data_IF_805064804946
#
_entry.id   IF_805064804946
#
_cell.length_a   1.000
_cell.length_b   1.000
_cell.length_c   1.000
_cell.angle_alpha   90.00
_cell.angle_beta   90.00
_cell.angle_gamma   90.00
#
_symmetry.space_group_name_H-M   'P 1'
#
loop_
_entity.id
_entity.type
_entity.pdbx_description
1 polymer ?
#
# COMPACT_ATOMS: atom_id res chain seq x y z
N UNK A 1 63.95 19.39 -2.38
CA UNK A 1 63.20 20.86 -2.53
C UNK A 1 62.50 20.96 -1.98
N UNK A 2 62.45 21.46 -0.44
CA UNK A 2 62.86 22.22 0.31
C UNK A 2 61.29 23.70 -0.09
N UNK A 3 60.09 23.87 0.56
CA UNK A 3 60.20 24.86 1.33
C UNK A 3 58.46 24.67 1.67
N UNK A 4 58.45 24.79 3.19
CA UNK A 4 57.90 25.37 3.75
C UNK A 4 56.49 26.22 3.98
N UNK A 5 55.40 25.74 4.22
CA UNK A 5 54.91 26.46 5.90
C UNK A 5 54.59 27.67 5.52
N UNK A 6 52.93 27.72 5.94
CA UNK A 6 52.83 28.54 7.32
C UNK A 6 51.42 29.08 7.50
N UNK A 7 50.97 28.54 8.74
CA UNK A 7 49.64 28.87 9.36
C UNK A 7 49.62 29.68 9.45
N UNK A 8 48.09 30.45 9.42
CA UNK A 8 47.50 31.95 9.77
C UNK A 8 46.31 31.31 10.17
N UNK A 9 45.70 30.94 10.72
CA UNK A 9 44.58 31.26 12.12
C UNK A 9 44.63 33.12 12.51
N UNK A 10 43.61 33.86 11.93
CA UNK A 10 43.35 35.37 12.26
C UNK A 10 41.93 35.64 11.91
N UNK A 11 41.20 35.42 12.97
CA UNK A 11 40.26 36.38 14.24
C UNK A 11 39.38 37.13 12.91
N UNK A 12 37.89 36.89 13.66
CA UNK A 12 37.06 37.87 13.02
C UNK A 12 35.88 37.61 14.41
N UNK A 13 36.29 38.32 15.57
CA UNK A 13 35.62 38.76 16.67
C UNK A 13 34.39 39.30 16.35
N UNK A 14 32.79 38.44 15.88
CA UNK A 14 32.01 39.05 15.88
C UNK A 14 31.29 39.80 16.90
N UNK A 15 31.21 41.59 17.30
CA UNK A 15 30.99 41.97 18.31
C UNK A 15 29.69 42.21 18.05
N UNK A 16 28.83 41.11 19.23
CA UNK A 16 27.74 41.30 19.89
C UNK A 16 26.70 43.08 19.91
N UNK A 17 26.26 43.80 19.21
CA UNK A 17 25.55 44.78 19.22
C UNK A 17 23.70 44.51 18.98
N UNK A 18 23.27 44.89 20.22
CA UNK A 18 21.57 44.59 20.10
C UNK A 18 21.37 45.51 19.56
N UNK A 19 20.96 45.42 18.28
CA UNK A 19 19.70 46.63 17.86
C UNK A 19 18.13 45.79 17.76
N UNK A 20 17.55 46.78 18.46
CA UNK A 20 16.40 46.23 18.69
C UNK A 20 15.16 46.64 16.99
N UNK A 21 15.01 45.54 16.87
CA UNK A 21 13.78 45.43 15.35
C UNK A 21 13.34 45.15 15.81
N UNK A 22 11.71 45.60 16.58
CA UNK A 22 10.45 45.50 15.91
C UNK A 22 9.93 44.55 14.89
N UNK A 23 8.70 43.62 15.46
CA UNK A 23 7.73 43.51 14.26
C UNK A 23 8.31 42.25 13.17
N UNK A 24 7.03 41.38 13.16
CA UNK A 24 6.79 40.34 11.97
C UNK A 24 7.03 38.91 12.77
N UNK A 25 6.06 38.55 13.68
CA UNK A 25 5.42 36.88 13.69
C UNK A 25 4.65 36.48 13.03
N UNK A 26 5.70 36.60 11.73
CA UNK A 26 4.81 35.89 10.34
C UNK A 26 4.52 34.52 10.78
N UNK A 27 3.32 34.00 11.06
CA UNK A 27 2.65 32.55 11.02
C UNK A 27 2.87 31.90 9.99
N UNK A 28 3.93 31.17 9.49
CA UNK A 28 3.78 30.13 8.70
C UNK A 28 3.35 29.29 9.33
N UNK A 29 1.65 29.33 8.56
CA UNK A 29 0.74 28.61 8.43
C UNK A 29 0.96 27.64 7.26
N UNK A 30 1.89 26.55 8.12
CA UNK A 30 1.79 24.83 6.81
C UNK A 30 0.63 24.54 6.34
N UNK A 31 0.84 24.69 5.00
CA UNK A 31 0.01 24.21 4.12
C UNK A 31 0.24 22.76 4.20
N UNK A 32 -0.55 22.51 4.96
CA UNK A 32 -0.29 20.34 4.91
C UNK A 32 -1.21 20.25 3.07
N UNK A 33 -0.52 19.69 2.41
CA UNK A 33 -1.20 19.66 1.49
C UNK A 33 -2.24 18.19 1.71
N UNK A 34 -3.50 18.13 1.30
CA UNK A 34 -4.49 17.57 1.75
C UNK A 34 -3.81 15.88 1.02
N UNK A 35 -3.57 15.09 1.74
CA UNK A 35 -2.87 13.61 1.28
C UNK A 35 -4.15 13.11 0.48
N UNK A 36 -4.01 13.34 -0.79
CA UNK A 36 -5.49 12.36 -1.62
C UNK A 36 -5.35 11.13 -1.46
N UNK A 37 -6.25 10.38 -0.32
CA UNK A 37 -5.71 8.76 -0.48
C UNK A 37 -6.00 8.18 -1.97
N UNK A 38 -4.99 7.63 -2.25
CA UNK A 38 -5.10 6.57 -3.69
C UNK A 38 -5.96 5.87 -3.86
N UNK A 39 -6.17 5.65 -4.45
CA UNK A 39 -7.63 4.65 -4.46
C UNK A 39 -6.95 2.95 -4.77
N UNK A 40 -7.15 2.61 -3.34
CA UNK A 40 -6.99 1.42 -3.17
C UNK A 40 -7.42 0.37 -3.44
N UNK A 41 -6.89 -0.95 -4.12
CA UNK A 41 -7.68 -2.04 -4.58
C UNK A 41 -8.25 -2.56 -3.32
N UNK A 42 -9.13 -3.03 -3.36
CA UNK A 42 -10.27 -3.70 -2.94
C UNK A 42 -10.90 -5.20 -3.02
N UNK A 43 -11.08 -6.66 -2.18
CA UNK A 43 -11.60 -7.63 -2.69
C UNK A 43 -13.42 -7.40 -1.49
N UNK A 44 -14.36 -8.66 -2.53
CA UNK A 44 -15.40 -8.65 -1.61
C UNK A 44 -15.39 -10.23 -2.47
N UNK A 45 -16.25 -10.64 -1.56
CA UNK A 45 -16.95 -12.12 -2.24
C UNK A 45 -18.31 -12.35 -2.81
N UNK A 46 -18.11 -12.18 -4.46
CA UNK A 46 -19.53 -12.37 -5.11
C UNK A 46 -19.92 -13.61 -5.59
N UNK A 47 -21.00 -13.69 -6.27
CA UNK A 47 -21.48 -15.17 -6.41
C UNK A 47 -21.27 -14.73 -8.50
N UNK A 48 -20.46 -16.14 -8.63
CA UNK A 48 -19.87 -16.07 -10.28
C UNK A 48 -20.95 -17.76 -11.01
N UNK A 49 -22.00 -17.75 -11.30
CA UNK A 49 -22.66 -18.85 -11.32
C UNK A 49 -23.22 -19.03 -9.84
N UNK A 50 -23.16 -20.61 -9.87
CA UNK A 50 -22.92 -21.53 -9.06
C UNK A 50 -21.91 -21.78 -8.48
N UNK A 51 -20.95 -20.88 -8.51
CA UNK A 51 -19.66 -20.92 -7.69
C UNK A 51 -20.12 -19.36 -6.70
N UNK A 52 -18.82 -19.66 -5.97
CA UNK A 52 -18.30 -18.02 -5.28
C UNK A 52 -17.09 -17.95 -6.05
N UNK A 53 -17.01 -16.48 -6.30
CA UNK A 53 -15.54 -15.75 -6.35
C UNK A 53 -15.18 -14.29 -5.62
N UNK A 54 -13.94 -14.51 -5.89
CA UNK A 54 -13.19 -13.47 -5.40
C UNK A 54 -13.09 -12.39 -5.95
N UNK A 55 -14.17 -10.76 -5.84
CA UNK A 55 -14.13 -9.82 -6.79
C UNK A 55 -13.07 -9.17 -6.23
N UNK A 56 -12.37 -9.06 -6.99
CA UNK A 56 -10.74 -7.58 -6.75
C UNK A 56 -11.29 -7.00 -7.49
N UNK A 57 -11.10 -5.48 -7.18
CA UNK A 57 -11.27 -4.20 -7.76
C UNK A 57 -10.15 -3.51 -7.81
N UNK A 58 -9.76 -2.15 -8.24
CA UNK A 58 -8.82 -0.95 -8.40
C UNK A 58 -8.96 -0.18 -9.35
N UNK A 59 -7.81 0.43 -9.13
CA UNK A 59 -7.85 1.33 -10.42
C UNK A 59 -6.37 1.41 -11.08
N UNK A 60 -6.01 1.63 -11.73
CA UNK A 60 -4.72 2.35 -12.35
C UNK A 60 -4.90 3.22 -13.80
N UNK A 61 -3.67 3.48 -13.60
CA UNK A 61 -3.35 5.03 -14.29
C UNK A 61 -3.14 4.96 -15.72
N UNK A 62 -2.52 3.60 -16.16
CA UNK A 62 -2.40 3.18 -17.75
C UNK A 62 -3.84 2.43 -17.98
N UNK A 63 -4.80 2.04 -18.77
CA UNK A 63 -5.56 1.57 -19.11
C UNK A 63 -5.03 0.14 -19.85
N UNK A 64 -3.83 0.06 -20.07
CA UNK A 64 -2.77 -0.95 -20.87
C UNK A 64 -2.16 -1.69 -19.70
N UNK A 65 -2.07 -1.15 -18.62
CA UNK A 65 -1.08 -1.98 -17.50
C UNK A 65 -1.77 -3.42 -17.01
N UNK A 66 -1.10 -4.53 -17.01
CA UNK A 66 -1.47 -5.74 -16.68
C UNK A 66 -1.40 -6.10 -14.79
N UNK A 67 -3.25 -6.14 -14.91
CA UNK A 67 -2.85 -6.44 -13.38
C UNK A 67 -3.10 -8.03 -13.25
N UNK A 68 -2.00 -7.68 -11.77
CA UNK A 68 -1.18 -8.91 -11.42
C UNK A 68 -1.70 -9.19 -10.25
N UNK A 69 -2.34 -10.53 -9.45
CA UNK A 69 -2.93 -11.30 -8.29
C UNK A 69 -1.74 -12.18 -7.81
N UNK A 70 -0.79 -12.20 -6.66
CA UNK A 70 -0.10 -12.58 -6.18
C UNK A 70 1.11 -13.40 -7.21
N UNK A 71 1.43 -12.22 -8.13
CA UNK A 71 2.43 -12.83 -9.49
C UNK A 71 1.53 -13.42 -10.77
N UNK A 72 -0.01 -13.42 -10.48
CA UNK A 72 -0.23 -14.19 -11.75
C UNK A 72 -0.88 -13.14 -12.34
N UNK A 73 -0.64 -13.05 -13.65
CA UNK A 73 -1.14 -11.72 -14.37
C UNK A 73 -2.52 -12.31 -15.09
N UNK A 74 -3.84 -11.43 -14.45
CA UNK A 74 -5.25 -11.66 -14.93
C UNK A 74 -5.47 -11.12 -16.30
N UNK A 75 -6.76 -11.03 -16.63
CA UNK A 75 -7.78 -9.97 -17.23
C UNK A 75 -8.68 -9.79 -16.40
N UNK A 76 -8.50 -7.93 -16.22
CA UNK A 76 -9.12 -7.61 -15.87
C UNK A 76 -10.23 -6.88 -16.63
N UNK A 77 -11.82 -6.67 -16.21
CA UNK A 77 -12.52 -6.06 -16.80
C UNK A 77 -12.55 -4.53 -17.07
N UNK A 78 -12.52 -3.86 -17.70
CA UNK A 78 -12.59 -2.06 -17.50
C UNK A 78 -11.12 -1.97 -18.06
N UNK A 79 -11.35 -0.17 -17.80
CA UNK A 79 -10.21 0.36 -18.21
C UNK A 79 -9.30 0.66 -17.03
N UNK A 80 -9.16 2.26 -16.71
CA UNK A 80 -8.52 2.45 -15.05
C UNK A 80 -9.45 2.19 -14.19
N UNK A 81 -10.63 2.43 -13.86
CA UNK A 81 -11.62 1.21 -13.23
C UNK A 81 -11.48 -0.18 -13.52
N UNK A 82 -11.28 -1.31 -12.86
CA UNK A 82 -11.37 -2.20 -13.11
C UNK A 82 -11.68 -3.51 -12.44
N UNK A 83 -12.30 -4.68 -12.67
CA UNK A 83 -12.24 -6.11 -11.68
C UNK A 83 -11.93 -7.29 -11.93
N UNK A 84 -11.71 -8.10 -11.52
CA UNK A 84 -11.48 -9.11 -11.77
C UNK A 84 -12.26 -10.02 -10.50
N UNK A 85 -13.01 -11.14 -11.35
CA UNK A 85 -13.57 -12.19 -10.41
C UNK A 85 -12.82 -13.54 -11.02
N UNK A 86 -12.32 -14.08 -9.34
CA UNK A 86 -11.28 -15.11 -9.38
C UNK A 86 -12.42 -16.46 -8.86
N UNK A 87 -12.11 -17.21 -9.24
CA UNK A 87 -12.94 -18.46 -8.76
C UNK A 87 -11.99 -18.62 -7.53
N UNK A 88 -12.62 -19.01 -6.02
CA UNK A 88 -12.12 -19.28 -4.79
C UNK A 88 -10.93 -21.06 -4.90
N UNK A 89 -10.76 -21.56 -5.70
CA UNK A 89 -10.18 -22.58 -5.41
C UNK A 89 -8.94 -22.13 -6.37
N UNK A 90 -9.23 -20.80 -7.60
CA UNK A 90 -7.81 -20.22 -7.69
C UNK A 90 -7.12 -19.45 -6.99
N UNK A 91 -8.22 -18.82 -5.94
CA UNK A 91 -7.14 -18.15 -4.83
C UNK A 91 -6.99 -18.84 -3.88
N UNK A 92 -7.46 -19.70 -3.78
CA UNK A 92 -6.29 -20.96 -2.87
C UNK A 92 -5.70 -21.56 -3.34
N UNK A 93 -4.72 -21.98 -4.55
CA UNK A 93 -4.27 -22.26 -5.59
C UNK A 93 -2.78 -21.48 -5.13
N UNK A 94 -3.27 -20.00 -5.88
CA UNK A 94 -2.36 -18.95 -5.46
C UNK A 94 -1.83 -18.27 -4.81
N UNK A 95 -2.51 -18.48 -3.16
CA UNK A 95 -1.95 -17.92 -2.23
C UNK A 95 -1.49 -19.23 -1.28
N UNK A 96 -0.21 -18.39 -0.30
CA UNK A 96 -0.03 -19.37 0.68
C UNK A 96 -1.47 -19.84 2.03
N UNK A 97 -0.91 -21.13 2.39
CA UNK A 97 -2.03 -21.20 3.41
C UNK A 97 -2.72 -20.49 4.64
N UNK A 98 -3.63 -20.60 4.25
CA UNK A 98 -4.17 -19.43 5.34
C UNK A 98 -4.40 -18.48 5.22
N UNK A 99 -3.46 -17.12 4.19
CA UNK A 99 -3.23 -16.21 3.51
C UNK A 99 -4.70 -15.30 4.32
N UNK A 100 -4.08 -13.92 4.47
CA UNK A 100 -5.14 -12.88 5.14
C UNK A 100 -5.10 -11.73 4.41
N UNK A 101 -4.29 -11.76 3.25
CA UNK A 101 -4.29 -10.92 2.34
C UNK A 101 -3.53 -11.63 0.60
N UNK A 102 -3.75 -11.06 -0.25
CA UNK A 102 -3.38 -11.41 -1.42
C UNK A 102 -2.55 -10.07 -2.11
N UNK A 103 -1.44 -10.21 -2.93
CA UNK A 103 -0.91 -9.05 -3.56
C UNK A 103 -1.58 -8.60 -4.61
N UNK A 104 -1.88 -7.26 -5.08
CA UNK A 104 -1.61 -6.70 -6.13
C UNK A 104 -1.33 -5.67 -6.86
N UNK A 105 -0.23 -6.21 -7.89
CA UNK A 105 -0.02 -5.25 -8.73
C UNK A 105 -0.03 -4.93 -10.33
N UNK A 106 0.42 -3.83 -10.67
CA UNK A 106 -0.06 -3.23 -11.79
C UNK A 106 1.48 -3.21 -12.45
N UNK A 107 1.90 -3.94 -14.08
CA UNK A 107 2.96 -4.45 -14.35
C UNK A 107 3.70 -5.33 -14.08
N UNK A 108 5.13 -5.46 -13.97
CA UNK A 108 6.16 -5.81 -13.63
C UNK A 108 6.91 -5.36 -12.60
N UNK A 109 7.00 -3.94 -12.85
CA UNK A 109 8.09 -2.92 -11.95
C UNK A 109 7.59 -2.20 -11.45
N UNK A 110 5.94 -2.66 -10.72
CA UNK A 110 5.31 -1.89 -9.45
C UNK A 110 5.42 -2.33 -8.52
N UNK A 111 5.41 -1.39 -7.61
CA UNK A 111 5.02 -2.07 -6.11
C UNK A 111 4.10 -2.78 -5.77
N UNK A 112 3.93 -3.72 -5.13
CA UNK A 112 2.82 -4.48 -5.24
C UNK A 112 1.99 -4.27 -3.59
N UNK A 113 0.90 -3.85 -3.52
CA UNK A 113 -0.57 -3.58 -2.83
C UNK A 113 -0.66 -4.73 -1.89
N UNK A 114 -0.54 -4.57 -0.65
CA UNK A 114 -1.53 -6.01 0.21
C UNK A 114 -2.80 -5.47 0.37
N UNK A 115 -3.71 -6.55 -0.28
CA UNK A 115 -4.92 -6.41 -0.10
C UNK A 115 -5.98 -7.24 1.09
N UNK A 116 -6.44 -6.77 1.65
CA UNK A 116 -7.10 -7.63 2.60
C UNK A 116 -7.97 -8.43 2.03
N UNK A 117 -8.20 -9.94 2.35
CA UNK A 117 -8.82 -11.09 2.06
C UNK A 117 -10.19 -11.02 3.09
N UNK A 118 -11.61 -11.03 2.22
CA UNK A 118 -12.63 -11.26 3.70
C UNK A 118 -12.39 -12.44 4.43
N UNK A 119 -13.06 -12.08 5.62
CA UNK A 119 -12.46 -12.67 6.92
C UNK A 119 -13.16 -14.24 6.33
N UNK A 120 -12.05 -15.00 6.97
CA UNK A 120 -12.29 -17.00 6.58
C UNK A 120 -11.99 -17.34 5.24
N UNK A 121 -12.18 -16.42 4.06
CA UNK A 121 -12.25 -17.18 3.02
C UNK A 121 -11.22 -18.35 2.53
N UNK A 122 -9.91 -17.93 3.20
CA UNK A 122 -8.89 -19.08 3.57
C UNK A 122 -8.59 -19.83 4.26
N UNK A 123 -9.72 -19.45 5.83
CA UNK A 123 -9.77 -20.59 6.82
C UNK A 123 -9.58 -22.02 6.49
N UNK A 124 -8.93 -22.67 7.05
CA UNK A 124 -9.32 -24.20 6.90
C UNK A 124 -10.39 -24.26 7.68
N UNK A 125 -10.73 -25.66 6.81
CA UNK A 125 -12.08 -26.28 7.26
C UNK A 125 -11.65 -27.19 8.29
N UNK A 126 -12.06 -26.75 9.32
CA UNK A 126 -11.70 -27.61 10.67
C UNK A 126 -13.00 -28.17 10.35
N UNK A 127 -12.56 -29.90 10.22
CA UNK A 127 -13.80 -30.97 10.80
C UNK A 127 -14.02 -30.89 12.10
N UNK A 128 -15.40 -30.34 12.40
CA UNK A 128 -15.59 -30.28 14.15
C UNK A 128 -16.16 -30.97 13.94
N UNK A 129 -16.41 -32.32 14.60
CA UNK A 129 -16.56 -33.71 14.80
C UNK A 129 -18.11 -33.14 16.13
N UNK A 130 -17.78 -32.27 17.00
CA UNK A 130 -19.16 -32.13 17.77
C UNK A 130 -18.80 -30.34 18.18
N UNK A 131 -19.78 -29.89 18.47
CA UNK A 131 -20.33 -28.50 19.71
C UNK A 131 -20.25 -28.22 20.30
N UNK A 132 -20.71 -28.95 21.61
CA UNK A 132 -21.20 -28.90 22.41
C UNK A 132 -21.07 -27.48 23.45
N UNK A 133 -22.27 -26.65 23.43
CA UNK A 133 -22.61 -25.75 24.31
C UNK A 133 -23.63 -25.78 25.13
N UNK A 134 -22.77 -25.66 27.05
CA UNK A 134 -23.97 -25.85 28.15
C UNK A 134 -23.58 -24.45 28.68
N UNK A 135 -25.33 -24.39 29.07
CA UNK A 135 -25.37 -22.94 30.03
C UNK A 135 -25.65 -23.98 31.33
N UNK A 136 -25.03 -22.49 32.34
CA UNK A 136 -24.92 -23.03 33.68
C UNK A 136 -26.06 -21.83 34.51
#
# INVERSE_FOLDING_TARGET
MIKHGIHHALNARRRFAPGLALAGAAALLGLASPAAAEPQPSTRLVRCGEASCLRVTGYRDDAAATVRINGYAVSAAGERRWEVDLPLETVRNWSAPHARSIEVSLGEAEAASQVALPIGLLGGVTDLAALVVSAS
#
